data_IF_179425202863
#
_entry.id   IF_179425202863
#
_cell.length_a   1.000
_cell.length_b   1.000
_cell.length_c   1.000
_cell.angle_alpha   90.00
_cell.angle_beta   90.00
_cell.angle_gamma   90.00
#
_symmetry.space_group_name_H-M   'P 1'
#
loop_
_entity.id
_entity.type
_entity.pdbx_description
1 polymer ?
#
# COMPACT_ATOMS: atom_id res chain seq x y z
N UNK A 1 53.49 18.36 26.71
CA UNK A 1 53.19 19.58 26.10
C UNK A 1 51.51 19.45 25.32
N UNK A 2 50.58 18.90 26.71
CA UNK A 2 50.22 19.62 27.85
C UNK A 2 49.38 21.16 27.04
N UNK A 3 48.49 21.20 26.48
CA UNK A 3 46.76 21.95 26.64
C UNK A 3 46.72 22.98 25.63
N UNK A 4 45.75 23.84 24.97
CA UNK A 4 44.26 23.04 26.05
C UNK A 4 43.05 23.18 25.06
N UNK A 5 41.58 22.31 25.68
CA UNK A 5 40.75 22.74 25.53
C UNK A 5 39.96 24.14 25.47
N UNK A 6 39.28 24.26 24.35
CA UNK A 6 38.15 25.46 24.22
C UNK A 6 37.07 25.06 24.51
N UNK A 7 36.45 25.44 25.50
CA UNK A 7 35.52 25.41 25.95
C UNK A 7 34.27 26.56 25.63
N UNK A 8 33.38 26.34 24.81
CA UNK A 8 32.49 27.54 24.46
C UNK A 8 30.58 26.85 25.12
N UNK A 9 30.33 28.24 25.46
CA UNK A 9 29.26 28.40 26.68
C UNK A 9 27.98 27.96 25.93
N UNK A 10 27.34 27.75 27.02
CA UNK A 10 25.86 27.36 26.55
C UNK A 10 25.30 28.78 26.94
N UNK A 11 24.22 29.23 25.85
CA UNK A 11 23.29 29.90 25.69
C UNK A 11 22.08 29.71 26.06
N UNK A 12 21.44 29.90 26.85
CA UNK A 12 20.17 29.51 27.16
C UNK A 12 19.40 30.40 26.43
N UNK A 13 18.54 29.62 25.50
CA UNK A 13 17.29 30.32 24.55
C UNK A 13 15.47 30.36 25.70
N UNK A 14 15.56 31.50 25.45
CA UNK A 14 14.14 31.79 26.34
C UNK A 14 13.15 31.68 25.67
N UNK A 15 12.15 30.75 26.31
CA UNK A 15 10.80 30.52 25.07
C UNK A 15 9.99 31.71 25.23
N UNK A 16 9.29 32.49 24.06
CA UNK A 16 8.37 33.21 23.70
C UNK A 16 6.90 32.58 24.56
N UNK A 17 6.38 33.20 25.15
CA UNK A 17 5.10 33.01 25.36
C UNK A 17 4.16 33.14 24.38
N UNK A 18 2.51 32.18 24.59
CA UNK A 18 1.93 32.51 23.73
C UNK A 18 0.98 33.63 23.73
N UNK A 19 1.04 33.98 22.45
CA UNK A 19 0.38 35.32 22.07
C UNK A 19 -1.00 35.11 21.91
N UNK A 20 -2.13 35.46 23.00
CA UNK A 20 -3.94 35.43 22.65
C UNK A 20 -3.86 36.18 21.73
N UNK A 21 -4.81 35.35 20.73
CA UNK A 21 -5.51 35.80 19.70
C UNK A 21 -7.02 36.04 20.16
N UNK A 22 -7.35 37.36 20.43
CA UNK A 22 -8.82 37.31 20.58
C UNK A 22 -10.15 37.14 19.61
N UNK A 23 -10.79 36.07 19.46
CA UNK A 23 -11.96 36.03 18.96
C UNK A 23 -12.62 36.99 18.88
N UNK A 24 -13.51 37.62 18.38
CA UNK A 24 -14.43 38.77 17.79
C UNK A 24 -15.41 37.83 16.59
N UNK A 25 -16.47 37.65 17.52
CA UNK A 25 -17.62 36.88 16.49
C UNK A 25 -18.31 37.85 15.92
N UNK A 26 -18.49 37.83 15.01
CA UNK A 26 -19.68 38.08 13.82
C UNK A 26 -21.33 37.96 13.64
N UNK A 27 -22.03 38.69 14.40
CA UNK A 27 -23.19 37.87 14.19
C UNK A 27 -23.84 38.75 12.54
N UNK A 28 -24.48 37.49 11.75
CA UNK A 28 -25.49 37.88 11.11
C UNK A 28 -26.91 37.03 10.83
N UNK A 29 -27.47 37.90 10.70
CA UNK A 29 -29.35 37.58 10.94
C UNK A 29 -29.81 36.78 10.03
N UNK A 30 -31.18 36.29 9.94
CA UNK A 30 -31.37 35.52 9.18
C UNK A 30 -31.82 35.69 7.81
N UNK A 31 -31.57 34.98 7.04
CA UNK A 31 -32.08 34.99 5.08
C UNK A 31 -32.89 34.41 5.57
N UNK A 32 -34.22 34.53 5.11
CA UNK A 32 -35.74 33.47 4.66
C UNK A 32 -35.74 32.54 3.79
N UNK A 33 -35.90 31.19 4.31
CA UNK A 33 -36.09 29.99 3.44
C UNK A 33 -37.68 30.34 3.14
N UNK A 34 -37.89 30.30 2.02
CA UNK A 34 -39.24 29.82 1.76
C UNK A 34 -39.57 28.07 0.99
N UNK A 35 -40.31 27.59 2.12
CA UNK A 35 -40.31 26.09 1.68
C UNK A 35 -40.70 25.56 1.11
N UNK A 36 -40.81 25.06 0.10
CA UNK A 36 -41.99 24.33 -1.02
C UNK A 36 -41.25 22.90 -0.58
N UNK A 37 -42.78 22.33 -0.30
CA UNK A 37 -43.29 20.61 -0.30
C UNK A 37 -42.78 19.92 -0.63
N UNK A 38 -42.00 18.65 -1.18
CA UNK A 38 -42.13 18.19 -1.60
C UNK A 38 -42.76 16.71 -2.16
N UNK A 39 -43.49 16.95 -3.56
CA UNK A 39 -44.33 15.95 -3.83
C UNK A 39 -44.05 14.50 -3.96
N UNK A 40 -44.65 13.67 -3.20
CA UNK A 40 -44.40 12.50 -3.74
C UNK A 40 -44.60 11.11 -5.03
N UNK A 41 -43.44 11.49 -5.69
CA UNK A 41 -43.40 10.56 -6.76
C UNK A 41 -43.44 8.92 -6.14
N UNK A 42 -45.01 8.00 -7.12
CA UNK A 42 -45.04 6.51 -6.63
C UNK A 42 -43.81 6.23 -6.96
N UNK A 43 -43.21 4.81 -5.85
CA UNK A 43 -42.46 4.10 -6.68
C UNK A 43 -42.73 2.79 -7.54
N UNK A 44 -42.94 2.82 -8.48
CA UNK A 44 -43.27 1.58 -9.41
C UNK A 44 -41.97 0.44 -8.78
N UNK A 45 -42.45 -0.80 -8.84
CA UNK A 45 -41.77 -1.95 -8.70
C UNK A 45 -40.26 -2.12 -9.85
N UNK A 46 -38.83 -1.71 -9.61
CA UNK A 46 -38.03 -1.99 -10.07
C UNK A 46 -37.80 -3.52 -10.21
N UNK A 47 -38.07 -3.93 -12.05
CA UNK A 47 -37.83 -5.26 -11.84
C UNK A 47 -36.61 -5.95 -12.29
N UNK A 48 -35.25 -6.98 -12.13
CA UNK A 48 -34.46 -7.80 -11.63
C UNK A 48 -34.52 -7.89 -13.32
N UNK A 49 -33.76 -7.18 -14.47
CA UNK A 49 -33.22 -7.33 -15.46
C UNK A 49 -31.69 -7.71 -15.31
N UNK A 50 -31.66 -9.34 -15.33
CA UNK A 50 -30.06 -10.18 -15.79
C UNK A 50 -29.69 -9.93 -16.67
N UNK A 51 -28.59 -9.09 -17.04
CA UNK A 51 -28.08 -8.40 -18.05
C UNK A 51 -26.98 -9.38 -18.52
N UNK A 52 -27.55 -10.59 -19.34
CA UNK A 52 -26.89 -11.48 -20.37
C UNK A 52 -25.80 -10.68 -20.97
N UNK A 53 -24.11 -11.00 -20.52
CA UNK A 53 -22.93 -10.42 -21.47
C UNK A 53 -23.07 -11.34 -22.89
N UNK A 54 -23.30 -10.33 -23.53
CA UNK A 54 -23.08 -10.90 -25.13
C UNK A 54 -21.39 -10.59 -25.40
N UNK A 55 -20.58 -11.69 -25.67
CA UNK A 55 -19.50 -11.95 -26.16
C UNK A 55 -19.46 -11.76 -27.69
N UNK A 56 -18.83 -10.23 -28.38
CA UNK A 56 -18.52 -10.29 -29.32
C UNK A 56 -17.39 -11.12 -30.02
N UNK A 57 -17.84 -12.07 -30.62
CA UNK A 57 -16.90 -13.17 -31.15
C UNK A 57 -16.34 -12.64 -32.09
N UNK A 58 -15.23 -11.54 -32.37
CA UNK A 58 -14.72 -11.41 -33.55
C UNK A 58 -13.69 -9.62 -33.00
N UNK A 59 -12.57 -10.48 -31.72
CA UNK A 59 -11.21 -10.30 -31.88
C UNK A 59 -10.49 -11.49 -32.24
N UNK A 60 -9.84 -11.42 -33.61
CA UNK A 60 -8.86 -12.49 -34.17
C UNK A 60 -7.91 -12.44 -33.67
N UNK A 61 -7.35 -12.73 -32.23
CA UNK A 61 -6.20 -13.23 -31.74
C UNK A 61 -5.91 -14.31 -30.89
N UNK A 62 -6.66 -15.53 -31.54
CA UNK A 62 -6.41 -16.67 -30.99
C UNK A 62 -5.12 -17.31 -30.88
N UNK A 63 -4.40 -17.15 -29.58
CA UNK A 63 -3.06 -18.64 -29.28
C UNK A 63 -2.36 -17.69 -28.28
N UNK A 64 -3.00 -17.26 -27.18
CA UNK A 64 -1.60 -17.24 -25.96
C UNK A 64 -1.73 -18.75 -24.88
N UNK A 65 -1.19 -19.25 -24.90
CA UNK A 65 -1.24 -20.95 -24.44
C UNK A 65 -1.35 -20.71 -22.91
N UNK A 66 -2.15 -21.35 -21.82
CA UNK A 66 -2.96 -21.61 -20.53
C UNK A 66 -1.91 -21.81 -19.58
N UNK A 67 -0.24 -21.44 -20.03
CA UNK A 67 0.27 -21.64 -19.07
C UNK A 67 0.13 -22.10 -17.49
N UNK A 68 -0.26 -22.60 -17.07
CA UNK A 68 -0.65 -22.81 -15.19
C UNK A 68 0.80 -22.27 -14.64
N UNK A 69 1.42 -21.08 -14.24
CA UNK A 69 2.51 -20.68 -13.77
C UNK A 69 2.35 -21.93 -12.38
N UNK A 70 3.48 -22.50 -12.39
CA UNK A 70 3.97 -23.56 -11.33
C UNK A 70 5.32 -22.77 -10.98
N UNK A 71 5.12 -21.96 -9.61
CA UNK A 71 6.18 -21.58 -9.05
C UNK A 71 6.90 -22.70 -8.30
N UNK A 72 8.02 -23.52 -8.84
CA UNK A 72 8.74 -24.30 -8.01
C UNK A 72 9.16 -23.93 -6.32
N UNK A 73 8.15 -24.35 -5.89
CA UNK A 73 8.14 -24.82 -4.42
C UNK A 73 8.81 -26.66 -3.85
N UNK A 74 10.47 -26.02 -3.29
CA UNK A 74 10.83 -27.50 -3.35
C UNK A 74 10.32 -27.92 -1.47
N UNK A 75 9.25 -28.50 -1.25
CA UNK A 75 9.23 -29.51 0.21
C UNK A 75 8.47 -28.42 1.25
N UNK A 76 6.90 -28.31 1.28
CA UNK A 76 6.51 -27.44 1.93
C UNK A 76 5.24 -26.86 1.30
N UNK A 77 3.91 -27.94 1.78
CA UNK A 77 2.62 -27.57 1.11
C UNK A 77 2.21 -26.36 0.57
N UNK A 78 2.15 -26.27 -0.99
CA UNK A 78 1.88 -24.62 -1.30
C UNK A 78 0.12 -24.72 -1.31
N UNK A 79 -0.67 -23.86 -0.39
CA UNK A 79 -1.58 -23.19 -0.52
C UNK A 79 -1.10 -21.92 -1.38
N UNK A 80 -0.67 -21.87 -2.45
CA UNK A 80 -0.28 -20.50 -3.86
C UNK A 80 -1.38 -21.13 -4.41
N UNK A 81 -2.21 -20.37 -4.71
CA UNK A 81 -3.16 -20.32 -5.75
C UNK A 81 -2.65 -19.28 -6.99
N UNK A 82 -2.63 -19.71 -8.11
CA UNK A 82 -2.42 -18.76 -9.84
C UNK A 82 -3.48 -17.95 -9.53
N UNK A 83 -2.68 -16.62 -10.22
CA UNK A 83 -3.65 -15.33 -10.36
C UNK A 83 -4.86 -15.63 -11.52
N UNK A 84 -5.82 -15.36 -11.95
CA UNK A 84 -6.73 -15.21 -12.72
C UNK A 84 -6.00 -13.58 -13.55
N UNK A 85 -6.35 -13.88 -14.98
CA UNK A 85 -5.56 -12.82 -15.88
C UNK A 85 -6.88 -11.86 -15.80
N UNK A 86 -8.09 -11.27 -15.25
CA UNK A 86 -8.63 -10.34 -14.65
C UNK A 86 -8.13 -9.48 -13.50
N UNK A 87 -7.45 -10.27 -12.65
CA UNK A 87 -7.07 -9.55 -11.33
C UNK A 87 -5.18 -9.40 -12.31
N UNK A 88 -4.55 -9.59 -12.77
CA UNK A 88 -3.38 -8.89 -13.29
C UNK A 88 -3.78 -7.80 -14.25
N UNK A 89 -4.82 -7.83 -14.74
CA UNK A 89 -4.96 -6.59 -15.56
C UNK A 89 -6.41 -5.62 -15.29
N UNK A 90 -6.19 -5.67 -13.98
CA UNK A 90 -7.53 -4.99 -13.26
C UNK A 90 -8.64 -4.92 -13.95
N UNK A 91 -9.38 -3.67 -13.38
CA UNK A 91 -10.51 -3.38 -14.15
C UNK A 91 -10.29 -1.76 -14.26
N UNK A 92 -10.92 -1.36 -15.38
CA UNK A 92 -10.40 0.43 -15.90
C UNK A 92 -12.20 0.43 -15.65
N UNK A 93 -12.11 1.85 -14.26
CA UNK A 93 -12.52 2.67 -13.84
C UNK A 93 -13.53 4.37 -14.93
N UNK A 94 -14.48 4.50 -14.67
CA UNK A 94 -14.51 5.73 -15.20
C UNK A 94 -13.65 6.90 -15.22
N UNK A 95 -12.76 7.96 -15.88
CA UNK A 95 -11.86 8.28 -16.21
C UNK A 95 -10.42 7.75 -16.62
N UNK A 96 -10.48 6.25 -17.41
CA UNK A 96 -9.80 5.80 -17.65
C UNK A 96 -8.07 5.03 -16.24
N UNK A 97 -8.40 5.09 -15.54
CA UNK A 97 -7.88 4.66 -14.47
C UNK A 97 -8.09 3.19 -14.09
N UNK A 98 -7.01 2.27 -14.06
CA UNK A 98 -6.96 1.10 -14.19
C UNK A 98 -7.20 0.87 -12.57
N UNK A 99 -7.62 -0.13 -11.56
CA UNK A 99 -7.61 -0.85 -10.64
C UNK A 99 -7.71 -1.96 -10.52
N UNK A 100 -7.12 -2.17 -9.22
CA UNK A 100 -7.18 -3.81 -8.57
C UNK A 100 -8.86 -3.99 -8.52
N UNK A 101 -8.78 -5.59 -8.74
CA UNK A 101 -10.20 -6.34 -8.96
C UNK A 101 -10.01 -7.66 -7.75
N UNK A 102 -8.81 -7.85 -7.23
CA UNK A 102 -8.80 -8.00 -5.99
C UNK A 102 -8.74 -7.34 -4.67
N UNK A 103 -9.48 -7.52 -3.60
CA UNK A 103 -9.28 -6.29 -2.88
C UNK A 103 -10.16 -4.67 -3.61
N UNK A 104 -11.12 -5.22 -4.50
CA UNK A 104 -11.39 -3.96 -5.01
C UNK A 104 -12.17 -2.91 -4.06
N UNK A 105 -13.14 -3.20 -2.81
CA UNK A 105 -13.81 -2.43 -1.88
C UNK A 105 -12.82 -2.00 -1.22
N UNK A 106 -11.99 -2.49 -1.16
CA UNK A 106 -10.46 -2.14 0.05
C UNK A 106 -9.91 -1.05 -0.11
N UNK A 107 -9.58 -1.03 -1.14
CA UNK A 107 -8.04 -0.05 -2.01
C UNK A 107 -9.07 1.17 -2.83
N UNK A 108 -8.61 2.59 -2.71
CA UNK A 108 -9.44 3.32 -3.53
C UNK A 108 -8.22 4.45 -4.43
N UNK A 109 -7.33 3.32 -4.57
CA UNK A 109 -6.16 4.02 -5.69
C UNK A 109 -5.62 3.11 -6.77
N UNK A 110 -5.86 3.53 -8.14
CA UNK A 110 -5.25 2.81 -9.10
C UNK A 110 -3.81 2.30 -9.00
N UNK A 111 -4.21 1.47 -9.91
CA UNK A 111 -2.66 0.17 -10.15
C UNK A 111 -1.98 0.68 -11.86
N UNK A 112 -2.15 2.01 -12.39
CA UNK A 112 -1.75 2.28 -13.52
C UNK A 112 -0.71 2.68 -13.56
N UNK A 113 0.43 3.20 -14.32
CA UNK A 113 1.69 3.74 -14.62
C UNK A 113 1.69 4.89 -13.69
N UNK A 114 0.49 5.99 -13.95
CA UNK A 114 1.15 7.37 -13.53
C UNK A 114 0.54 6.52 -11.70
N UNK A 115 0.20 6.23 -11.02
CA UNK A 115 -0.14 6.11 -9.75
C UNK A 115 1.44 5.02 -9.40
N UNK A 116 1.70 3.97 -10.59
CA UNK A 116 3.29 3.41 -9.80
C UNK A 116 4.52 4.59 -10.12
N UNK A 117 4.60 5.59 -11.04
CA UNK A 117 5.55 6.42 -10.97
C UNK A 117 5.18 7.13 -9.88
N UNK A 118 3.77 7.92 -9.23
CA UNK A 118 4.17 8.36 -8.03
C UNK A 118 4.72 7.53 -6.71
N UNK A 119 4.13 6.17 -6.41
CA UNK A 119 4.75 5.10 -5.89
C UNK A 119 6.80 5.06 -5.75
N UNK A 120 7.29 5.32 -7.03
CA UNK A 120 8.90 5.00 -7.19
C UNK A 120 9.31 6.26 -7.02
N UNK A 121 8.36 7.30 -7.33
CA UNK A 121 9.22 8.77 -6.79
C UNK A 121 8.96 8.94 -5.57
N UNK A 122 7.46 8.36 -4.31
CA UNK A 122 7.95 8.30 -3.08
C UNK A 122 8.62 7.85 -2.08
N UNK A 123 9.23 6.69 -3.20
CA UNK A 123 10.56 5.77 -2.42
C UNK A 123 12.06 6.35 -2.78
N UNK A 124 12.29 7.24 -3.69
CA UNK A 124 13.18 7.91 -3.86
C UNK A 124 13.11 9.01 -3.37
N UNK A 125 12.04 9.48 -2.80
CA UNK A 125 12.35 10.85 -1.82
C UNK A 125 12.36 10.60 -0.77
N UNK A 126 12.06 9.37 0.05
CA UNK A 126 12.22 8.94 1.60
C UNK A 126 13.81 8.15 1.42
N UNK A 127 14.17 7.34 0.50
CA UNK A 127 15.62 6.86 0.14
C UNK A 127 17.06 8.26 0.21
N UNK A 128 16.17 9.15 -0.19
CA UNK A 128 16.96 10.51 0.15
C UNK A 128 16.94 11.33 1.20
N UNK A 129 15.46 11.48 2.02
CA UNK A 129 15.22 11.68 2.99
C UNK A 129 16.31 11.22 3.93
N UNK A 130 15.97 9.87 4.18
CA UNK A 130 17.40 9.25 5.33
C UNK A 130 18.22 8.64 5.02
N UNK A 131 19.15 9.89 4.29
CA UNK A 131 20.55 9.41 4.05
C UNK A 131 20.65 8.20 3.51
N UNK A 132 20.33 7.89 2.08
CA UNK A 132 20.18 6.59 1.67
C UNK A 132 20.07 4.98 2.75
N UNK A 133 19.94 5.02 3.23
CA UNK A 133 19.21 4.31 4.35
C UNK A 133 17.79 3.52 3.69
N UNK A 134 17.47 2.02 3.84
CA UNK A 134 16.42 1.79 3.35
C UNK A 134 15.51 1.56 4.42
N UNK A 135 15.80 1.82 5.95
CA UNK A 135 14.77 1.55 6.88
C UNK A 135 15.84 2.25 8.23
N UNK A 136 15.16 3.08 9.19
CA UNK A 136 15.68 3.54 10.52
C UNK A 136 16.09 2.07 11.51
N UNK A 137 14.83 1.40 11.51
CA UNK A 137 14.81 -0.03 12.42
C UNK A 137 16.49 -0.16 12.82
N UNK A 138 16.93 -0.03 14.29
CA UNK A 138 18.26 -1.17 14.48
C UNK A 138 17.73 -2.82 14.54
N UNK A 139 17.81 -3.45 13.53
CA UNK A 139 17.71 -4.58 13.42
C UNK A 139 19.31 -5.66 13.29
N UNK A 140 20.23 -4.24 13.42
CA UNK A 140 21.86 -4.87 12.94
C UNK A 140 22.14 -5.39 11.50
N UNK A 141 23.19 -5.73 11.15
CA UNK A 141 23.35 -5.61 9.60
C UNK A 141 22.85 -7.36 8.75
N UNK A 142 22.50 -7.99 9.40
CA UNK A 142 21.97 -9.45 8.74
C UNK A 142 20.81 -10.04 9.43
N UNK A 143 20.09 -9.28 9.17
CA UNK A 143 19.15 -10.06 9.43
C UNK A 143 18.48 -10.71 8.52
N UNK A 144 17.36 -12.34 9.00
CA UNK A 144 17.35 -13.47 8.51
C UNK A 144 15.75 -13.36 7.72
N UNK A 145 14.89 -12.51 7.99
CA UNK A 145 13.59 -12.56 7.65
C UNK A 145 12.76 -11.23 8.03
N UNK A 146 12.16 -10.82 6.59
CA UNK A 146 11.95 -9.32 6.60
C UNK A 146 10.39 -8.83 5.66
N UNK A 147 9.43 -8.57 6.16
CA UNK A 147 8.16 -8.37 5.73
C UNK A 147 7.59 -7.11 4.64
N UNK A 148 7.43 -7.05 3.72
CA UNK A 148 7.28 -5.31 3.63
C UNK A 148 5.69 -5.15 3.34
N UNK A 149 4.33 -4.77 3.87
CA UNK A 149 3.28 -4.72 3.82
C UNK A 149 2.32 -3.53 3.10
N UNK A 150 1.90 -3.80 1.85
CA UNK A 150 1.36 -2.90 0.93
C UNK A 150 2.96 -2.27 0.12
N UNK A 151 3.72 -3.59 -0.87
CA UNK A 151 4.73 -3.42 -1.09
C UNK A 151 5.05 -2.24 -2.26
N UNK A 152 3.29 -2.00 -2.53
CA UNK A 152 3.40 -1.37 -3.97
C UNK A 152 4.31 -1.81 -5.65
N UNK A 153 4.81 -1.00 -6.18
CA UNK A 153 5.83 -1.79 -7.04
C UNK A 153 6.51 -2.49 -6.42
N UNK A 154 6.89 -2.76 -5.61
CA UNK A 154 8.07 -3.57 -4.85
C UNK A 154 9.76 -3.26 -4.50
N UNK A 155 9.52 -2.22 -5.22
CA UNK A 155 10.74 -1.30 -5.86
C UNK A 155 11.53 -1.35 -3.94
N UNK A 156 11.05 -1.19 -2.96
CA UNK A 156 12.04 -1.37 -1.43
C UNK A 156 12.20 -2.36 -1.12
N UNK A 157 11.35 -3.37 -1.73
CA UNK A 157 11.64 -4.91 -1.54
C UNK A 157 13.07 -5.55 -2.17
N UNK A 158 12.94 -5.01 -3.36
CA UNK A 158 14.20 -5.14 -3.94
C UNK A 158 15.13 -4.74 -3.73
N UNK A 159 15.52 -3.24 -3.33
CA UNK A 159 16.36 -2.66 -3.09
C UNK A 159 16.70 -3.28 -1.66
N UNK A 160 16.28 -3.64 -0.92
CA UNK A 160 16.27 -4.32 0.79
C UNK A 160 16.95 -5.58 0.50
N UNK A 161 16.90 -6.26 -0.42
CA UNK A 161 17.06 -7.54 -0.60
C UNK A 161 18.14 -7.78 -1.54
N UNK A 162 18.64 -6.90 -2.45
CA UNK A 162 19.87 -6.06 -3.18
C UNK A 162 20.93 -6.19 -1.62
N UNK A 163 20.63 -5.06 -0.57
CA UNK A 163 21.67 -4.49 0.21
C UNK A 163 21.59 -5.90 1.50
N UNK A 164 20.81 -7.01 1.37
CA UNK A 164 21.08 -7.42 2.73
C UNK A 164 20.42 -8.99 1.92
N UNK A 165 21.74 -9.48 1.52
CA UNK A 165 21.23 -10.94 1.05
C UNK A 165 21.06 -12.12 1.81
N UNK A 166 21.52 -11.79 3.07
CA UNK A 166 21.34 -13.23 3.94
C UNK A 166 19.67 -13.32 4.66
N UNK A 167 19.07 -12.00 4.09
CA UNK A 167 17.18 -11.86 4.65
C UNK A 167 16.57 -12.27 3.30
N UNK A 168 15.54 -13.35 3.80
CA UNK A 168 14.00 -13.22 2.92
C UNK A 168 13.45 -12.54 3.06
N UNK A 169 13.33 -11.47 1.70
CA UNK A 169 12.15 -10.43 1.74
C UNK A 169 10.73 -10.77 0.85
N UNK A 170 9.97 -10.36 1.95
CA UNK A 170 8.50 -10.85 1.35
C UNK A 170 7.94 -9.53 1.25
N UNK A 171 7.60 -9.18 -0.06
CA UNK A 171 6.14 -7.92 -0.27
C UNK A 171 5.12 -8.82 -0.45
N UNK A 172 4.56 -8.03 0.35
CA UNK A 172 2.83 -8.41 -0.09
C UNK A 172 1.86 -6.94 0.17
N UNK A 173 1.32 -7.43 -1.19
CA UNK A 173 0.11 -6.34 -2.09
C UNK A 173 -1.26 -6.87 -2.55
N UNK A 174 -2.13 -6.07 -2.28
CA UNK A 174 -3.31 -6.63 -3.57
C UNK A 174 -3.53 -6.42 -4.67
N UNK A 175 -2.50 -5.89 -5.39
CA UNK A 175 -2.53 -5.60 -6.81
C UNK A 175 -0.75 -5.91 -6.83
N UNK A 176 -1.15 -6.88 -8.25
CA UNK A 176 0.23 -7.49 -8.70
C UNK A 176 0.60 -6.69 -9.54
N UNK A 177 0.97 -6.03 -9.03
CA UNK A 177 1.86 -4.78 -10.02
C UNK A 177 4.07 -4.09 -10.20
N UNK A 178 4.11 -6.08 -9.27
CA UNK A 178 5.52 -6.23 -8.99
C UNK A 178 6.32 -6.95 -10.21
N UNK A 179 7.57 -6.19 -10.48
CA UNK A 179 8.29 -7.12 -11.78
C UNK A 179 8.57 -8.93 -11.19
N UNK A 180 8.38 -9.34 -12.61
CA UNK A 180 9.35 -10.73 -12.25
C UNK A 180 10.43 -10.99 -12.21
N UNK A 181 11.34 -10.25 -12.56
CA UNK A 181 12.53 -10.17 -12.11
C UNK A 181 13.33 -9.51 -11.02
N UNK A 182 13.20 -10.31 -10.25
CA UNK A 182 14.02 -9.91 -8.92
C UNK A 182 15.14 -10.81 -8.56
N UNK A 183 15.75 -9.81 -7.14
CA UNK A 183 16.89 -11.08 -6.44
C UNK A 183 16.19 -12.16 -6.04
N UNK A 184 17.26 -13.22 -5.98
CA UNK A 184 16.48 -14.92 -5.77
C UNK A 184 16.16 -14.74 -4.29
N UNK A 185 15.99 -13.55 -2.93
CA UNK A 185 15.70 -13.62 -2.01
C UNK A 185 14.62 -12.61 -1.51
N UNK A 186 14.31 -12.18 -2.98
CA UNK A 186 13.28 -11.41 -2.81
C UNK A 186 11.43 -12.63 -3.27
N UNK A 187 10.94 -12.40 -2.98
CA UNK A 187 8.73 -12.79 -3.93
C UNK A 187 8.13 -11.71 -3.33
N UNK A 188 7.35 -11.77 -3.65
CA UNK A 188 5.81 -10.97 -3.87
C UNK A 188 4.50 -12.29 -3.67
N UNK A 189 3.99 -11.83 -2.71
CA UNK A 189 2.72 -12.36 -2.55
C UNK A 189 1.64 -11.72 -2.53
N UNK A 190 1.07 -12.12 -3.28
CA UNK A 190 -0.87 -11.42 -3.40
C UNK A 190 -1.76 -11.58 -2.53
N UNK A 191 -2.32 -10.52 -1.55
CA UNK A 191 -2.96 -11.27 -0.47
C UNK A 191 -3.26 -9.74 0.37
N UNK A 192 -4.34 -9.88 1.07
CA UNK A 192 -4.64 -8.78 2.02
C UNK A 192 -4.10 -8.59 3.03
N UNK A 193 -3.12 -7.36 3.41
CA UNK A 193 -2.75 -7.36 5.20
C UNK A 193 -3.24 -7.35 6.57
N UNK A 194 -4.65 -7.43 5.99
CA UNK A 194 -5.64 -7.24 7.16
C UNK A 194 -6.11 -8.81 7.38
N UNK A 195 -6.28 -9.76 6.32
CA UNK A 195 -6.47 -10.76 6.31
C UNK A 195 -5.52 -11.85 7.52
N UNK A 196 -6.14 -13.04 8.50
CA UNK A 196 -4.77 -13.29 9.08
C UNK A 196 -4.01 -14.12 8.35
N UNK A 197 -2.73 -13.80 9.15
CA UNK A 197 -1.72 -14.57 8.72
C UNK A 197 -1.53 -16.08 9.05
N UNK A 198 -0.88 -16.31 7.68
CA UNK A 198 -0.29 -17.54 7.90
C UNK A 198 0.68 -18.03 8.34
N UNK A 199 2.04 -17.02 8.53
CA UNK A 199 3.01 -17.09 9.02
C UNK A 199 3.31 -17.07 10.60
N UNK A 200 4.07 -17.85 10.70
CA UNK A 200 4.75 -18.62 12.17
C UNK A 200 4.65 -17.04 12.85
N UNK A 201 4.06 -17.13 14.28
CA UNK A 201 4.45 -15.72 15.46
C UNK A 201 6.32 -15.81 15.35
N UNK A 202 6.46 -14.51 15.87
CA UNK A 202 7.72 -13.87 16.13
C UNK A 202 8.61 -14.22 15.22
N UNK A 203 8.51 -14.42 13.43
CA UNK A 203 9.21 -14.96 12.58
C UNK A 203 9.95 -14.29 11.72
N UNK A 204 9.34 -12.51 11.61
CA UNK A 204 10.20 -11.91 11.25
C UNK A 204 11.32 -10.83 11.88
N UNK A 205 12.00 -10.58 11.56
CA UNK A 205 13.23 -9.33 12.17
C UNK A 205 12.83 -7.68 11.89
N UNK A 206 12.24 -7.51 10.61
CA UNK A 206 11.51 -6.36 10.32
C UNK A 206 9.84 -6.52 9.73
N UNK A 207 9.28 -5.58 10.15
CA UNK A 207 7.90 -5.65 9.35
C UNK A 207 7.99 -4.45 9.03
N UNK A 208 8.04 -4.00 7.94
CA UNK A 208 7.76 -2.66 7.23
C UNK A 208 6.37 -2.14 6.76
N UNK A 209 6.29 -0.84 7.08
CA UNK A 209 4.98 -0.79 6.22
C UNK A 209 5.37 1.47 5.86
N UNK A 210 4.98 1.86 4.94
CA UNK A 210 5.09 2.55 4.29
C UNK A 210 4.37 3.26 3.88
N UNK A 211 3.91 4.88 3.81
CA UNK A 211 2.32 5.33 2.72
C UNK A 211 1.29 4.34 2.76
N UNK A 212 1.12 3.79 3.50
CA UNK A 212 -0.83 3.05 3.34
C UNK A 212 -1.72 3.68 4.23
N UNK A 213 -1.59 5.41 2.93
CA UNK A 213 -2.48 6.10 3.74
C UNK A 213 -3.81 5.67 2.96
N UNK A 214 -4.99 5.50 3.52
CA UNK A 214 -6.27 4.74 2.95
C UNK A 214 -6.24 3.67 2.58
N UNK A 215 -4.95 2.14 2.57
CA UNK A 215 -5.20 0.96 2.66
C UNK A 215 -5.74 0.46 4.01
N UNK A 216 -6.07 0.90 5.08
CA UNK A 216 -5.87 0.23 6.28
C UNK A 216 -7.51 0.37 6.98
N UNK A 217 -7.96 -0.37 7.41
CA UNK A 217 -9.71 -0.23 7.81
C UNK A 217 -9.63 -0.61 9.04
N UNK A 218 -8.58 -1.22 9.87
CA UNK A 218 -8.66 -1.85 11.53
C UNK A 218 -7.08 -1.49 11.58
N UNK A 219 -6.07 -0.19 12.10
CA UNK A 219 -4.98 0.15 12.98
C UNK A 219 -4.80 -0.87 13.90
N UNK A 220 -5.69 -1.27 14.49
CA UNK A 220 -5.35 -1.71 15.83
C UNK A 220 -5.35 -3.25 15.48
N UNK A 221 -6.07 -3.94 15.04
CA UNK A 221 -5.62 -5.11 14.48
C UNK A 221 -4.44 -5.69 13.70
N UNK A 222 -4.16 -4.46 12.83
CA UNK A 222 -2.72 -4.74 11.74
C UNK A 222 -1.84 -4.86 12.81
N UNK A 223 -1.85 -3.97 13.33
CA UNK A 223 -0.51 -4.15 14.39
C UNK A 223 -0.37 -4.98 15.70
N UNK A 224 -1.45 -5.54 16.13
CA UNK A 224 -1.80 -6.71 16.80
C UNK A 224 -1.25 -7.75 16.05
N UNK A 225 -1.36 -7.96 14.91
CA UNK A 225 -0.97 -9.34 14.32
C UNK A 225 0.91 -8.77 13.73
N UNK A 226 1.08 -7.71 13.73
CA UNK A 226 2.84 -7.33 13.45
C UNK A 226 3.26 -8.05 14.78
N UNK A 227 2.41 -7.83 15.85
CA UNK A 227 3.29 -8.22 16.99
C UNK A 227 3.52 -9.79 17.63
N UNK A 228 2.41 -10.56 17.06
CA UNK A 228 2.40 -11.71 17.01
C UNK A 228 3.44 -12.91 16.97
#
# INVERSE_FOLDING_TARGET
MTEPLAQAAAASAQTPAPVATTTTAATAEPVATTTAEPTAAQLHPVEEQEHQIVVDENDALADFDDEAFDSGSSAGGSAFTSITSSVLRGEVAEGGRTYAVYGKEEYGLPMDDTELNRLDMSHAKYYGLIEKKRFLAPIGDSPQKILDLGCGTGIWCIDVADEYPSAEVIGVDIAPTQPEWVPPNCRFELDDMEEPWMWSKNSFDLIFLRDLIYCIRDWPKLIDQCYT
#
